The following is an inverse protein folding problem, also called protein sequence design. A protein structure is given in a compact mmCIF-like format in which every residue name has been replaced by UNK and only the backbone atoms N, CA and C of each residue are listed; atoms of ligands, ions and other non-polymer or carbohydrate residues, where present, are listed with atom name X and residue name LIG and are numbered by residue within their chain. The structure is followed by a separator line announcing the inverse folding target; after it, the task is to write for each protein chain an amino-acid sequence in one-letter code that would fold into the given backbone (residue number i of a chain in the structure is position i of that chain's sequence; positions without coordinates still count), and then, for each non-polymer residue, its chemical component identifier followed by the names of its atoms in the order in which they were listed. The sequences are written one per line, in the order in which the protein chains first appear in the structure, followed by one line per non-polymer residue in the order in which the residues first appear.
data_IF_520182839453
#
_entry.id   IF_520182839453
#
_cell.length_a   1.000
_cell.length_b   1.000
_cell.length_c   1.000
_cell.angle_alpha   90.00
_cell.angle_beta   90.00
_cell.angle_gamma   90.00
#
_symmetry.space_group_name_H-M   'P 1'
#
loop_
_entity.id
_entity.type
_entity.pdbx_description
1 polymer ?
#
# COMPACT_ATOMS: atom_id res chain seq x y z
N UNK A 1 1.23 -30.30 -18.14
CA UNK A 1 0.00 -28.87 -17.74
C UNK A 1 0.32 -27.74 -17.43
N UNK A 2 -0.12 -26.76 -18.26
CA UNK A 2 0.29 -25.38 -17.49
C UNK A 2 0.40 -25.44 -15.59
N UNK A 3 1.34 -24.41 -15.47
CA UNK A 3 1.85 -24.26 -14.23
C UNK A 3 0.57 -23.38 -13.43
N UNK A 4 0.02 -22.78 -13.77
CA UNK A 4 -1.32 -22.03 -13.46
C UNK A 4 -2.47 -22.93 -12.90
N UNK A 5 -2.81 -23.71 -14.15
CA UNK A 5 -3.58 -24.78 -13.97
C UNK A 5 -3.20 -25.75 -13.11
N UNK A 6 -1.91 -26.38 -13.15
CA UNK A 6 -1.72 -27.25 -11.80
C UNK A 6 -1.73 -27.26 -10.77
N UNK A 7 -1.26 -25.77 -10.62
CA UNK A 7 -1.41 -24.87 -9.04
C UNK A 7 -2.59 -24.89 -8.19
N UNK A 8 -3.88 -24.51 -9.28
CA UNK A 8 -4.73 -25.07 -9.19
C UNK A 8 -5.53 -25.99 -8.30
N UNK A 9 -5.41 -27.49 -9.56
CA UNK A 9 -5.88 -28.46 -9.24
C UNK A 9 -5.57 -29.17 -8.13
N UNK A 10 -3.81 -28.37 -7.95
CA UNK A 10 -3.69 -29.29 -6.62
C UNK A 10 -4.22 -28.68 -4.90
N UNK A 11 -5.07 -27.68 -5.99
CA UNK A 11 -5.63 -26.59 -4.20
C UNK A 11 -4.46 -25.82 -3.57
N UNK A 12 -3.81 -25.62 -4.62
CA UNK A 12 -2.60 -24.40 -3.90
C UNK A 12 -2.89 -23.22 -4.02
N UNK A 13 -3.97 -22.80 -4.52
CA UNK A 13 -4.88 -21.33 -4.81
C UNK A 13 -5.95 -21.42 -5.06
N UNK A 14 -6.69 -20.88 -4.67
CA UNK A 14 -8.29 -20.40 -4.38
C UNK A 14 -9.22 -20.24 -6.25
N UNK A 15 -8.04 -20.06 -6.96
CA UNK A 15 -8.28 -19.36 -8.69
C UNK A 15 -7.24 -19.62 -9.26
N UNK A 16 -7.07 -20.22 -10.80
CA UNK A 16 -5.95 -19.95 -11.51
C UNK A 16 -5.45 -18.63 -11.91
N UNK A 17 -6.53 -17.37 -11.80
CA UNK A 17 -5.98 -16.17 -11.64
C UNK A 17 -4.89 -15.64 -10.67
N UNK A 18 -5.50 -16.45 -9.14
CA UNK A 18 -4.33 -16.41 -7.88
C UNK A 18 -3.11 -17.35 -8.41
N UNK A 19 -2.81 -18.32 -8.97
CA UNK A 19 -1.83 -18.80 -9.50
C UNK A 19 -0.91 -18.54 -10.24
N UNK A 20 -1.73 -17.75 -11.33
CA UNK A 20 -0.85 -16.77 -12.22
C UNK A 20 -0.51 -15.78 -11.66
N UNK A 21 -0.70 -14.92 -10.41
CA UNK A 21 -0.13 -13.55 -9.99
C UNK A 21 1.01 -14.14 -9.16
N UNK A 22 0.61 -15.21 -8.40
CA UNK A 22 1.87 -15.81 -7.67
C UNK A 22 2.98 -15.74 -8.52
N UNK A 23 3.13 -16.84 -9.75
CA UNK A 23 3.90 -16.92 -10.33
C UNK A 23 4.40 -16.02 -11.18
N UNK A 24 3.63 -15.18 -11.73
CA UNK A 24 5.00 -13.84 -12.13
C UNK A 24 4.70 -12.89 -11.31
N UNK A 25 4.41 -13.10 -9.65
CA UNK A 25 5.61 -12.76 -8.44
C UNK A 25 6.87 -13.77 -8.53
N UNK A 26 7.14 -14.36 -9.21
CA UNK A 26 8.07 -15.18 -8.89
C UNK A 26 8.39 -16.24 -7.16
N UNK A 27 7.15 -16.59 -6.66
CA UNK A 27 6.92 -16.92 -5.72
C UNK A 27 6.58 -18.34 -5.87
N UNK A 28 6.49 -18.83 -6.83
CA UNK A 28 6.79 -20.53 -7.73
C UNK A 28 8.23 -20.84 -8.02
N UNK A 29 8.50 -22.07 -7.43
CA UNK A 29 9.79 -22.88 -8.34
C UNK A 29 9.55 -23.85 -8.88
N UNK A 30 10.21 -24.56 -10.36
CA UNK A 30 9.85 -25.68 -10.64
C UNK A 30 11.33 -26.21 -10.64
N UNK A 31 11.84 -27.36 -10.27
CA UNK A 31 12.77 -27.78 -9.56
C UNK A 31 13.79 -27.11 -9.39
N UNK A 32 13.97 -26.38 -7.96
CA UNK A 32 13.94 -25.03 -7.15
C UNK A 32 14.74 -24.00 -8.04
N UNK A 33 14.36 -23.80 -9.75
CA UNK A 33 13.97 -22.51 -10.37
C UNK A 33 13.16 -21.32 -10.48
N UNK A 34 12.81 -19.75 -10.17
CA UNK A 34 11.90 -19.41 -9.90
C UNK A 34 11.23 -19.53 -11.48
N UNK A 35 10.08 -19.55 -11.68
CA UNK A 35 9.26 -19.65 -12.94
C UNK A 35 8.60 -18.35 -12.99
N UNK A 36 8.47 -17.38 -14.04
CA UNK A 36 7.34 -15.93 -14.18
C UNK A 36 6.28 -16.62 -14.94
N UNK A 37 6.56 -17.69 -15.61
CA UNK A 37 5.28 -17.67 -16.51
C UNK A 37 4.28 -18.96 -16.46
N UNK A 38 3.35 -18.27 -16.50
CA UNK A 38 2.25 -18.92 -15.74
C UNK A 38 1.65 -20.05 -16.88
N UNK A 39 1.79 -19.96 -18.37
CA UNK A 39 1.96 -21.06 -19.14
C UNK A 39 3.03 -22.05 -19.26
N UNK A 40 4.12 -21.88 -18.17
CA UNK A 40 5.73 -23.32 -17.77
C UNK A 40 4.67 -24.04 -18.05
N UNK A 41 5.03 -25.21 -18.97
CA UNK A 41 4.29 -26.68 -18.56
C UNK A 41 5.33 -28.03 -17.98
N UNK A 42 4.35 -27.98 -17.12
CA UNK A 42 4.34 -28.26 -15.84
C UNK A 42 4.64 -29.99 -16.60
N UNK A 43 5.89 -30.85 -16.37
CA UNK A 43 5.74 -32.66 -16.11
C UNK A 43 5.33 -33.18 -14.89
N UNK A 44 5.29 -34.68 -15.31
CA UNK A 44 4.87 -35.15 -14.18
C UNK A 44 5.95 -35.49 -13.10
N UNK A 45 7.26 -35.54 -13.23
CA UNK A 45 8.77 -35.80 -12.49
C UNK A 45 9.28 -33.77 -11.89
N UNK A 46 8.49 -32.84 -12.33
CA UNK A 46 8.80 -31.98 -12.20
C UNK A 46 8.37 -31.43 -10.53
N UNK A 47 9.42 -31.15 -9.78
CA UNK A 47 8.98 -30.95 -8.40
C UNK A 47 8.38 -28.80 -8.08
N UNK A 48 7.27 -29.08 -7.67
CA UNK A 48 7.16 -27.76 -7.72
C UNK A 48 6.40 -27.12 -6.30
N UNK A 49 7.05 -26.16 -5.77
CA UNK A 49 7.58 -25.07 -4.86
C UNK A 49 6.56 -23.81 -4.68
N UNK A 50 5.79 -23.84 -3.57
CA UNK A 50 5.83 -22.00 -3.93
C UNK A 50 6.85 -22.17 -2.39
N UNK A 51 7.48 -20.96 -2.95
CA UNK A 51 8.41 -20.05 -2.67
C UNK A 51 8.43 -19.23 -1.40
N UNK A 52 6.99 -18.31 -1.76
CA UNK A 52 6.28 -17.98 -0.64
C UNK A 52 4.79 -17.63 -1.42
N UNK A 53 4.21 -18.23 -0.05
CA UNK A 53 2.52 -18.56 -0.34
C UNK A 53 2.45 -16.79 -0.31
N UNK A 54 0.91 -16.17 -0.99
CA UNK A 54 0.53 -14.84 -1.12
C UNK A 54 0.57 -14.56 0.69
N UNK A 55 1.90 -13.59 1.07
CA UNK A 55 1.87 -13.30 2.51
C UNK A 55 0.44 -12.08 3.05
N UNK A 56 0.07 -11.92 2.10
CA UNK A 56 -1.60 -10.62 2.19
C UNK A 56 -2.60 -11.16 1.72
N UNK A 57 -3.50 -10.58 1.86
CA UNK A 57 -4.84 -10.97 0.97
C UNK A 57 -5.28 -9.81 0.22
N UNK A 58 -4.79 -8.87 -0.40
CA UNK A 58 -4.19 -7.96 -0.98
C UNK A 58 -2.88 -7.57 -1.80
N UNK A 59 -2.32 -7.03 -3.08
CA UNK A 59 -1.70 -6.57 -3.42
C UNK A 59 -1.25 -5.51 -2.16
N UNK A 60 -1.94 -4.95 -1.91
CA UNK A 60 -1.50 -3.69 -1.33
C UNK A 60 -0.65 -4.00 0.11
N UNK A 61 -0.97 -5.22 0.55
CA UNK A 61 0.26 -5.43 1.95
C UNK A 61 1.60 -5.17 1.36
N UNK A 62 1.99 -5.67 0.18
CA UNK A 62 3.54 -5.49 -0.11
C UNK A 62 3.91 -4.21 -0.54
N UNK A 63 2.98 -3.03 -0.44
CA UNK A 63 3.33 -1.54 -0.66
C UNK A 63 3.22 -1.19 0.53
N UNK A 64 2.88 -1.54 1.38
CA UNK A 64 2.91 -0.96 3.01
C UNK A 64 4.64 -1.94 3.44
N UNK A 65 4.34 -3.19 3.24
CA UNK A 65 5.55 -3.85 3.37
C UNK A 65 6.91 -3.21 3.20
N UNK A 66 6.67 -3.23 2.03
CA UNK A 66 8.04 -1.67 1.15
C UNK A 66 8.15 -1.10 2.21
N UNK A 67 7.22 0.37 2.69
CA UNK A 67 7.28 1.51 3.13
C UNK A 67 7.45 0.98 4.58
N UNK A 68 7.05 0.30 5.49
CA UNK A 68 8.08 0.02 6.64
C UNK A 68 9.43 -0.76 6.57
N UNK A 69 9.62 -1.36 5.53
CA UNK A 69 11.42 -1.76 5.63
C UNK A 69 12.05 -0.75 5.44
N UNK A 70 11.36 0.25 4.05
CA UNK A 70 12.32 1.39 3.78
C UNK A 70 12.41 2.10 4.49
N UNK A 71 11.75 2.65 5.70
CA UNK A 71 11.57 3.69 6.60
C UNK A 71 12.15 3.46 7.74
N UNK A 72 12.30 1.94 8.54
CA UNK A 72 12.35 0.97 9.55
C UNK A 72 11.64 1.47 10.52
N UNK A 73 10.31 1.34 10.13
CA UNK A 73 9.58 1.32 10.84
C UNK A 73 8.90 -0.09 11.77
N UNK A 74 8.86 0.91 13.18
CA UNK A 74 8.28 -0.85 13.85
C UNK A 74 7.11 -0.92 14.36
N UNK A 75 6.04 -1.25 14.01
CA UNK A 75 4.58 -1.08 13.96
C UNK A 75 3.90 -2.27 15.43
N UNK A 76 4.76 -2.81 16.32
CA UNK A 76 4.06 -4.08 16.89
C UNK A 76 3.99 -3.15 18.39
N UNK A 77 2.69 -3.59 18.78
CA UNK A 77 1.96 -3.05 20.19
C UNK A 77 1.66 -1.88 19.42
N UNK A 78 1.32 -1.24 17.99
CA UNK A 78 0.68 0.16 17.65
C UNK A 78 -0.92 -0.03 17.26
N UNK A 79 -1.53 0.97 17.82
CA UNK A 79 -3.21 0.62 17.74
C UNK A 79 -2.83 1.41 15.83
N UNK A 80 -3.63 1.33 14.94
CA UNK A 80 -3.71 1.77 13.64
C UNK A 80 -5.23 2.36 12.88
N UNK A 81 -5.33 3.28 12.46
CA UNK A 81 -6.64 3.50 11.37
C UNK A 81 -5.89 2.98 10.09
N UNK A 82 -6.23 2.08 9.15
CA UNK A 82 -6.52 1.45 7.52
C UNK A 82 -7.98 2.55 6.85
N UNK A 83 -6.91 3.83 6.57
CA UNK A 83 -8.15 4.67 5.82
C UNK A 83 -8.52 4.16 4.48
N UNK A 84 -9.21 3.61 3.93
CA UNK A 84 -9.21 2.80 2.35
C UNK A 84 -9.04 1.41 2.12
N UNK A 85 -9.65 1.12 3.41
CA UNK A 85 -9.09 -0.51 4.15
C UNK A 85 -9.07 -1.94 2.45
N UNK A 86 -10.52 -1.59 1.90
CA UNK A 86 -10.60 -2.42 0.84
C UNK A 86 -10.35 -3.44 1.15
N UNK A 87 -10.10 -4.92 0.35
CA UNK A 87 -9.75 -5.89 0.65
C UNK A 87 -8.97 -6.14 1.78
N UNK A 88 -8.43 -5.43 3.12
CA UNK A 88 -7.69 -4.80 3.88
C UNK A 88 -6.30 -5.45 4.22
N UNK A 89 -5.52 -4.94 2.56
CA UNK A 89 -4.04 -5.81 2.47
C UNK A 89 -3.26 -4.78 3.41
N UNK A 90 -3.34 -3.32 3.78
CA UNK A 90 -2.54 -2.44 4.30
C UNK A 90 -3.03 -3.44 5.95
N UNK A 91 -4.23 -3.39 6.43
CA UNK A 91 -4.85 -4.31 7.37
C UNK A 91 -3.61 -5.57 7.88
N UNK A 92 -4.04 -6.48 6.77
CA UNK A 92 -3.08 -7.40 7.17
C UNK A 92 -1.63 -7.29 6.96
N UNK A 93 -0.59 -6.91 6.64
CA UNK A 93 0.20 -6.26 6.25
C UNK A 93 0.72 -5.72 8.16
N UNK A 94 0.07 -4.90 8.85
CA UNK A 94 0.19 -4.49 10.20
C UNK A 94 -0.29 -5.59 11.03
N UNK A 95 -0.93 -6.66 10.99
CA UNK A 95 -1.23 -7.61 12.02
C UNK A 95 -0.27 -8.46 11.76
N UNK A 96 0.40 -8.78 10.61
CA UNK A 96 1.78 -9.76 10.97
C UNK A 96 2.41 -8.90 10.93
N UNK A 97 2.97 -8.07 11.02
CA UNK A 97 4.24 -7.18 11.39
C UNK A 97 3.76 -6.55 13.04
N UNK A 98 2.95 -7.50 13.73
CA UNK A 98 2.53 -7.24 15.05
C UNK A 98 1.77 -6.08 15.50
N UNK A 99 0.90 -5.58 14.80
CA UNK A 99 0.47 -4.22 14.90
C UNK A 99 -1.03 -4.74 16.05
N UNK A 100 -1.29 -3.97 17.63
CA UNK A 100 -2.16 -4.55 18.59
C UNK A 100 -3.94 -4.23 17.71
N UNK A 101 -3.75 -3.21 17.75
CA UNK A 101 -5.57 -3.48 16.52
C UNK A 101 -5.27 -2.46 15.71
N UNK A 102 -6.30 -2.35 14.38
CA UNK A 102 -6.32 -1.63 13.34
C UNK A 102 -8.35 -1.82 13.35
N UNK A 103 -8.05 -0.78 12.75
CA UNK A 103 -9.42 0.25 12.91
C UNK A 103 -9.46 0.35 11.31
N UNK A 104 -10.22 -0.82 10.55
CA UNK A 104 -10.27 -0.67 8.90
C UNK A 104 -11.77 -0.10 8.48
N UNK A 105 -11.17 1.60 7.81
CA UNK A 105 -12.26 2.46 7.79
C UNK A 105 -12.02 2.38 5.81
N UNK A 106 -13.52 2.16 5.71
CA UNK A 106 -13.67 2.24 4.52
C UNK A 106 -15.31 2.91 3.58
N UNK A 107 -15.22 3.49 2.81
CA UNK A 107 -16.61 3.73 1.95
C UNK A 107 -17.15 3.08 1.45
N UNK A 108 -17.20 2.03 1.21
CA UNK A 108 -17.68 1.00 0.52
C UNK A 108 -18.34 -0.05 1.67
N UNK A 109 -19.00 -0.88 1.51
CA UNK A 109 -19.33 -2.08 2.18
C UNK A 109 -18.80 -3.39 1.81
N UNK A 110 -18.61 -4.21 3.18
CA UNK A 110 -18.41 -5.13 3.13
C UNK A 110 -16.76 -6.12 2.36
N UNK A 111 -16.39 -5.22 2.07
CA UNK A 111 -15.01 -5.75 1.12
C UNK A 111 -14.02 -5.92 1.98
N UNK A 112 -14.03 -5.60 3.10
CA UNK A 112 -12.77 -6.34 4.19
C UNK A 112 -12.90 -8.23 3.79
N UNK A 113 -11.51 -8.93 3.70
CA UNK A 113 -11.68 -10.26 3.56
C UNK A 113 -12.48 -11.21 5.04
N UNK A 114 -12.66 -12.04 4.35
CA UNK A 114 -13.42 -13.29 5.70
C UNK A 114 -12.65 -12.99 6.67
N UNK A 115 -10.81 -13.39 6.46
CA UNK A 115 -9.90 -13.51 7.49
C UNK A 115 -9.92 -12.54 8.52
N UNK A 116 -9.74 -11.27 7.82
CA UNK A 116 -10.06 -9.89 8.81
C UNK A 116 -11.16 -9.85 9.53
N UNK A 117 -12.36 -9.85 9.12
CA UNK A 117 -13.05 -9.84 9.76
C UNK A 117 -13.22 -10.79 11.06
N UNK A 118 -13.21 -11.81 10.98
CA UNK A 118 -13.00 -12.71 12.02
C UNK A 118 -11.46 -12.62 12.81
N UNK A 119 -10.31 -11.12 12.35
CA UNK A 119 -10.06 -11.23 13.84
C UNK A 119 -10.06 -10.37 14.30
N UNK A 120 -9.82 -10.40 15.77
CA UNK A 120 -10.47 -10.30 16.94
C UNK A 120 -9.89 -8.61 17.23
N UNK A 121 -8.28 -8.46 16.38
CA UNK A 121 -7.53 -7.27 16.82
C UNK A 121 -8.09 -6.06 15.15
N UNK A 122 -9.56 -6.70 14.71
CA UNK A 122 -9.66 -6.03 13.48
C UNK A 122 -10.97 -4.82 13.93
N UNK A 123 -11.14 -4.03 13.76
CA UNK A 123 -12.44 -3.35 13.91
C UNK A 123 -13.17 -2.64 12.82
N UNK A 124 -14.04 -3.01 12.52
CA UNK A 124 -14.40 -2.66 10.67
C UNK A 124 -15.22 -1.22 11.10
N UNK A 125 -15.46 -0.36 9.90
CA UNK A 125 -16.00 0.79 10.06
C UNK A 125 -15.99 0.90 7.81
N UNK A 126 -16.91 0.40 8.05
CA UNK A 126 -17.76 0.65 6.79
C UNK A 126 -18.40 1.28 6.08
N UNK A 127 -19.20 1.65 4.99
CA UNK A 127 -19.53 3.20 4.70
C UNK A 127 -19.34 4.23 5.40
N UNK A 128 -17.87 4.85 5.66
CA UNK A 128 -17.70 5.61 6.57
C UNK A 128 -16.63 6.93 5.22
N UNK A 129 -17.21 8.00 5.69
CA UNK A 129 -16.32 8.86 4.67
C UNK A 129 -14.95 9.06 5.23
N UNK A 130 -13.94 8.65 5.01
CA UNK A 130 -12.89 9.34 5.67
C UNK A 130 -12.40 10.29 5.86
N UNK A 131 -13.16 12.02 5.74
CA UNK A 131 -12.98 13.20 5.77
C UNK A 131 -13.84 13.57 6.81
N UNK A 132 -14.51 12.51 7.42
CA UNK A 132 -15.36 12.95 8.78
C UNK A 132 -14.81 11.88 9.39
N UNK A 133 -13.46 11.50 9.46
CA UNK A 133 -12.43 10.32 10.70
C UNK A 133 -12.19 11.74 12.14
N UNK A 134 -12.37 11.08 12.85
CA UNK A 134 -12.48 11.91 14.14
C UNK A 134 -11.83 10.57 15.13
N UNK A 135 -11.20 11.34 16.52
CA UNK A 135 -10.74 9.93 17.45
C UNK A 135 -12.10 9.85 18.45
N UNK A 136 -13.36 10.25 18.05
CA UNK A 136 -14.36 9.72 18.47
C UNK A 136 -14.92 8.73 18.05
N UNK A 137 -14.86 8.55 16.24
CA UNK A 137 -15.21 7.72 15.37
C UNK A 137 -14.70 6.22 16.04
N UNK A 138 -13.00 6.53 16.53
CA UNK A 138 -12.23 5.33 17.06
C UNK A 138 -12.17 5.21 17.97
N UNK A 139 -12.94 5.79 19.02
CA UNK A 139 -13.01 5.46 20.17
C UNK A 139 -12.03 6.16 21.42
N UNK A 140 -10.57 6.87 20.31
CA UNK A 140 -9.50 7.21 20.64
C UNK A 140 -8.28 7.78 19.53
N UNK A 141 -7.85 8.06 20.16
CA UNK A 141 -6.64 8.64 18.92
C UNK A 141 -5.54 7.14 18.70
N UNK A 142 -5.16 7.08 17.49
CA UNK A 142 -4.02 6.35 16.91
C UNK A 142 -2.47 6.23 17.57
N UNK A 143 -1.83 4.82 17.61
CA UNK A 143 -0.55 5.37 17.37
C UNK A 143 -0.11 5.94 15.84
N UNK A 144 -0.48 4.49 15.04
CA UNK A 144 -0.57 4.99 13.62
C UNK A 144 -1.64 5.01 12.84
N UNK A 145 -1.30 5.65 11.19
CA UNK A 145 -2.35 5.69 10.29
C UNK A 145 -1.82 4.64 8.68
N UNK A 146 -2.37 4.33 7.88
CA UNK A 146 -2.31 4.08 6.82
C UNK A 146 -3.24 4.35 6.19
N UNK A 147 -3.06 4.96 4.65
CA UNK A 147 -3.89 5.29 3.77
C UNK A 147 -3.45 4.77 2.06
N UNK A 148 -4.60 4.35 1.65
CA UNK A 148 -4.88 4.02 0.22
C UNK A 148 -6.38 4.11 -0.11
N UNK A 149 -6.20 5.23 -0.45
CA UNK A 149 -7.39 5.73 -0.71
C UNK A 149 -7.11 6.12 -2.36
N UNK A 150 -8.48 6.19 -3.40
CA UNK A 150 -8.75 6.21 -4.62
C UNK A 150 -9.63 6.91 -4.64
N UNK A 151 -9.78 8.10 -5.93
CA UNK A 151 -10.79 8.70 -6.47
C UNK A 151 -11.04 10.43 -5.75
N UNK A 152 -9.81 10.32 -4.99
CA UNK A 152 -9.66 11.38 -3.86
C UNK A 152 -7.99 12.29 -4.02
N UNK A 153 -8.28 13.51 -3.46
CA UNK A 153 -6.88 13.93 -3.40
C UNK A 153 -6.26 13.70 -1.65
N UNK A 154 -5.27 13.43 -1.78
CA UNK A 154 -4.52 13.43 -0.03
C UNK A 154 -4.90 14.63 0.54
N UNK A 155 -4.97 15.73 -0.17
CA UNK A 155 -5.14 17.07 0.89
C UNK A 155 -6.69 16.99 1.31
N UNK A 156 -7.33 16.25 1.27
CA UNK A 156 -9.05 16.03 1.46
C UNK A 156 -8.93 15.20 3.03
N UNK A 157 -7.52 14.38 3.43
CA UNK A 157 -7.53 13.11 3.65
C UNK A 157 -6.19 13.83 4.95
N UNK A 158 -5.20 13.90 4.74
CA UNK A 158 -4.39 14.55 5.28
C UNK A 158 -4.93 15.35 7.04
N UNK A 159 -5.83 15.77 6.72
CA UNK A 159 -6.71 16.71 8.19
C UNK A 159 -6.53 15.82 8.97
N UNK A 160 -7.69 14.96 8.51
CA UNK A 160 -8.37 13.87 9.48
C UNK A 160 -7.27 12.70 10.07
N UNK A 161 -6.41 12.52 9.14
CA UNK A 161 -5.51 11.32 9.40
C UNK A 161 -4.33 12.46 10.98
N UNK A 162 -4.01 13.83 10.75
CA UNK A 162 -3.26 13.96 11.98
C UNK A 162 -4.35 14.16 13.23
N UNK A 163 -5.70 14.68 12.99
CA UNK A 163 -6.07 14.86 13.83
C UNK A 163 -6.83 13.23 14.90
N UNK A 164 -6.69 12.61 14.21
CA UNK A 164 -6.81 10.95 14.77
C UNK A 164 -5.72 10.20 15.59
N UNK A 165 -4.45 11.14 15.07
CA UNK A 165 -2.71 10.54 15.74
C UNK A 165 -2.77 11.13 16.96
N UNK A 166 -1.91 10.56 17.87
CA UNK A 166 -1.38 10.63 19.23
C UNK A 166 -0.39 11.95 19.00
N UNK A 167 -0.34 12.52 19.91
CA UNK A 167 1.12 13.26 19.66
C UNK A 167 1.79 12.12 19.34
N UNK A 168 3.29 12.57 19.04
CA UNK A 168 4.35 11.54 18.27
C UNK A 168 3.73 10.61 17.02
N UNK A 169 2.19 10.76 17.10
CA UNK A 169 2.22 9.37 15.97
C UNK A 169 2.44 9.56 14.48
N UNK A 170 2.26 8.44 13.68
CA UNK A 170 2.65 8.87 12.40
C UNK A 170 1.57 8.46 11.25
N UNK A 171 2.14 8.75 9.68
CA UNK A 171 1.30 7.97 8.77
C UNK A 171 1.88 7.50 7.99
N UNK A 172 1.65 6.67 7.23
CA UNK A 172 2.14 6.09 5.81
C UNK A 172 0.95 6.31 5.41
N UNK A 173 0.85 7.44 4.02
CA UNK A 173 0.07 7.86 3.06
C UNK A 173 0.83 7.10 1.63
N UNK A 174 -0.28 6.64 0.63
CA UNK A 174 0.06 6.12 -0.74
C UNK A 174 -0.27 7.34 -1.75
N UNK A 175 0.33 8.28 -2.13
CA UNK A 175 0.20 9.14 -3.13
C UNK A 175 0.19 8.55 -4.48
N UNK A 176 -1.08 8.59 -5.45
CA UNK A 176 -1.62 8.08 -6.70
C UNK A 176 -1.53 9.46 -7.59
N UNK A 177 -0.37 9.64 -8.51
CA UNK A 177 -0.37 10.43 -9.22
C UNK A 177 -1.62 10.85 -9.87
N UNK A 178 -2.41 10.01 -10.71
CA UNK A 178 -3.51 10.28 -11.15
C UNK A 178 -4.85 10.62 -10.67
N UNK A 179 -4.83 10.61 -9.14
CA UNK A 179 -5.65 11.16 -8.29
C UNK A 179 -5.23 13.03 -8.34
N UNK A 180 -3.82 12.77 -8.14
CA UNK A 180 -3.31 14.26 -7.60
C UNK A 180 -2.95 15.34 -8.90
N UNK A 181 -2.41 14.93 -10.13
CA UNK A 181 -2.30 15.47 -11.08
C UNK A 181 -3.42 16.14 -11.71
N UNK A 182 -3.88 17.25 -12.30
CA UNK A 182 -4.86 17.85 -12.96
C UNK A 182 -5.04 16.71 -14.39
N UNK A 183 -6.34 16.42 -14.85
CA UNK A 183 -6.53 15.67 -15.97
C UNK A 183 -5.64 15.71 -16.80
N UNK A 184 -5.06 16.62 -17.64
CA UNK A 184 -4.15 17.25 -18.91
C UNK A 184 -3.01 16.57 -18.66
N UNK A 185 -2.63 15.71 -17.41
CA UNK A 185 -1.52 15.19 -17.12
C UNK A 185 -1.72 13.89 -17.17
N UNK A 186 -3.06 13.39 -17.59
CA UNK A 186 -3.13 11.89 -17.64
C UNK A 186 -3.12 11.54 -19.14
N UNK A 187 -2.78 11.07 -19.79
CA UNK A 187 -2.75 10.02 -21.32
C UNK A 187 -4.15 9.29 -21.59
N UNK A 188 -4.48 9.00 -22.56
CA UNK A 188 -5.36 8.43 -22.66
C UNK A 188 -5.94 7.00 -22.50
N UNK A 189 -4.89 6.78 -21.25
CA UNK A 189 -4.99 5.56 -20.27
C UNK A 189 -4.90 5.65 -18.88
N UNK A 190 -5.35 7.32 -18.69
CA UNK A 190 -5.62 7.53 -17.47
C UNK A 190 -3.69 7.79 -16.57
N UNK A 191 -2.82 7.37 -17.58
CA UNK A 191 -1.21 7.85 -16.56
C UNK A 191 -0.49 8.73 -16.77
N UNK A 192 -0.68 9.01 -15.62
CA UNK A 192 0.86 10.09 -15.51
C UNK A 192 2.01 9.28 -15.87
N UNK A 193 2.71 9.96 -17.25
CA UNK A 193 3.97 9.67 -17.76
C UNK A 193 5.05 10.71 -17.67
N UNK A 194 4.88 12.23 -17.02
CA UNK A 194 5.44 12.96 -16.60
C UNK A 194 6.51 13.33 -15.26
N UNK A 195 7.82 12.96 -15.16
CA UNK A 195 8.10 13.15 -14.30
C UNK A 195 8.21 14.20 -13.12
N UNK A 196 7.95 15.81 -14.54
CA UNK A 196 7.78 16.60 -13.74
C UNK A 196 6.48 16.57 -12.87
N UNK A 197 5.02 16.30 -13.91
CA UNK A 197 3.88 16.31 -13.11
C UNK A 197 3.85 15.59 -11.61
N UNK A 198 4.66 14.70 -11.81
CA UNK A 198 4.83 14.02 -10.54
C UNK A 198 5.39 14.15 -9.44
N UNK A 199 5.94 15.00 -10.07
CA UNK A 199 7.19 15.63 -8.67
C UNK A 199 6.51 16.61 -8.49
N UNK A 200 5.70 17.24 -9.09
CA UNK A 200 4.72 18.64 -8.90
C UNK A 200 4.10 18.35 -7.58
N UNK A 201 3.13 17.29 -7.75
CA UNK A 201 1.94 16.84 -6.90
C UNK A 201 2.50 16.11 -6.02
N UNK A 202 3.55 15.58 -6.07
CA UNK A 202 4.25 15.24 -4.52
C UNK A 202 4.66 16.14 -4.14
N UNK A 203 5.51 17.30 -4.35
CA UNK A 203 5.42 17.89 -3.52
C UNK A 203 4.51 19.47 -3.10
N UNK A 204 3.51 19.21 -3.93
CA UNK A 204 2.29 19.80 -3.27
C UNK A 204 1.80 19.22 -1.91
N UNK A 205 2.02 17.46 -2.51
CA UNK A 205 1.17 16.99 -1.02
C UNK A 205 2.16 17.20 0.25
N UNK A 206 3.75 17.18 0.13
CA UNK A 206 4.52 17.60 1.12
C UNK A 206 4.14 18.83 1.63
N UNK A 207 4.18 19.73 0.93
CA UNK A 207 4.04 21.09 1.66
C UNK A 207 2.74 21.16 2.28
N UNK A 208 1.40 20.45 1.98
CA UNK A 208 0.09 20.85 2.41
C UNK A 208 0.34 19.83 4.18
N UNK A 209 1.22 18.92 3.80
CA UNK A 209 1.11 18.14 4.88
C UNK A 209 2.18 18.42 5.92
N UNK A 210 3.38 19.49 5.46
CA UNK A 210 3.93 20.35 6.29
C UNK A 210 3.13 21.56 6.88
N UNK A 211 2.31 21.93 6.67
CA UNK A 211 0.97 23.15 7.32
C UNK A 211 0.41 22.60 7.69
N UNK A 212 0.23 21.50 8.01
CA UNK A 212 -0.57 20.84 9.09
C UNK A 212 -0.22 20.34 10.11
N UNK A 213 1.53 20.75 10.49
CA UNK A 213 2.12 20.14 11.49
C UNK A 213 2.78 18.90 11.21
N UNK A 214 2.91 18.16 10.50
CA UNK A 214 3.35 16.96 10.09
C UNK A 214 5.07 17.27 9.57
N UNK A 215 5.99 16.45 10.04
CA UNK A 215 7.50 16.57 9.41
C UNK A 215 6.88 14.85 8.25
N UNK A 216 7.53 15.59 7.24
CA UNK A 216 7.80 14.26 6.06
C UNK A 216 8.85 13.80 6.10
N UNK A 217 9.25 12.61 7.22
CA UNK A 217 10.44 11.90 7.29
C UNK A 217 11.06 11.28 6.10
N UNK A 218 10.02 10.48 5.43
CA UNK A 218 10.35 9.50 4.19
C UNK A 218 9.14 9.76 2.59
N UNK A 219 9.96 9.43 1.97
CA UNK A 219 9.52 8.77 0.72
C UNK A 219 10.16 7.93 -0.65
N UNK A 220 9.19 7.08 -0.52
CA UNK A 220 9.51 5.86 -1.94
C UNK A 220 8.84 5.36 -2.48
N UNK A 221 8.54 4.58 -3.15
CA UNK A 221 7.77 3.96 -4.02
C UNK A 221 7.32 2.67 -4.32
N UNK A 222 6.24 2.43 -4.51
CA UNK A 222 5.23 0.79 -4.53
C UNK A 222 6.21 0.32 -5.21
N UNK A 223 6.43 -0.95 -4.83
CA UNK A 223 6.97 -2.51 -5.64
C UNK A 223 5.75 -2.52 -7.09
N UNK A 224 4.53 -2.38 -6.23
CA UNK A 224 3.56 -2.82 -7.81
C UNK A 224 3.29 -1.90 -8.12
N UNK A 225 3.26 -2.34 -9.46
CA UNK A 225 2.47 -1.16 -10.82
C UNK A 225 1.53 -1.70 -11.04
N UNK A 226 0.05 -0.71 -10.56
CA UNK A 226 -1.59 -0.86 -10.57
C UNK A 226 -1.47 0.01 -12.20
N UNK A 227 -1.99 -0.77 -12.93
CA UNK A 227 -2.56 -0.35 -14.16
C UNK A 227 -1.22 0.52 -15.02
N UNK A 228 -0.26 0.19 -14.76
CA UNK A 228 1.18 1.17 -15.26
C UNK A 228 1.38 2.03 -14.21
N UNK A 229 0.21 2.82 -13.49
CA UNK A 229 0.66 4.20 -12.81
C UNK A 229 1.64 3.29 -11.87
N UNK A 230 2.78 4.45 -11.62
CA UNK A 230 3.87 4.36 -10.28
C UNK A 230 2.88 5.03 -8.83
N UNK A 231 3.15 4.18 -7.81
CA UNK A 231 2.42 5.01 -6.37
C UNK A 231 3.62 5.13 -6.00
N UNK A 232 3.36 6.27 -5.15
CA UNK A 232 4.71 6.55 -4.17
C UNK A 232 3.73 6.70 -2.39
N UNK A 233 4.85 6.52 -1.65
CA UNK A 233 4.31 6.37 0.00
C UNK A 233 5.22 7.99 0.23
N UNK A 234 4.60 8.06 1.45
CA UNK A 234 5.34 9.06 2.38
C UNK A 234 5.14 8.95 4.06
N UNK A 235 6.17 9.02 4.57
CA UNK A 235 6.10 8.48 5.68
C UNK A 235 6.49 9.96 6.53
N UNK A 236 5.14 10.61 7.60
CA UNK A 236 4.59 11.49 8.00
C UNK A 236 5.06 11.15 9.64
N UNK A 237 5.37 12.24 10.59
CA UNK A 237 5.68 12.25 11.79
C UNK A 237 4.97 13.45 12.21
N UNK A 238 3.72 13.39 13.14
CA UNK A 238 3.27 14.62 14.15
C UNK A 238 3.78 14.66 15.21
N UNK A 239 4.47 15.72 15.44
CA UNK A 239 4.92 16.91 17.09
C UNK A 239 6.48 16.76 16.38
N UNK A 240 6.66 16.18 14.91
CA UNK A 240 7.89 16.62 14.98
C UNK A 240 8.98 17.43 13.63
N UNK A 241 8.13 18.98 14.12
CA UNK A 241 8.02 20.23 12.82
C UNK A 241 9.61 20.37 12.69
N UNK A 242 10.53 19.79 13.59
CA UNK A 242 11.88 20.75 13.66
C UNK A 242 12.46 19.46 12.87
N UNK A 243 12.70 18.22 12.84
CA UNK A 243 13.24 17.15 12.11
C UNK A 243 13.31 17.64 10.50
N UNK A 244 14.46 17.53 9.67
CA UNK A 244 14.34 17.97 8.62
C UNK A 244 13.32 17.03 7.93
N UNK A 245 12.68 17.66 6.89
CA UNK A 245 11.67 16.86 6.11
C UNK A 245 12.49 16.23 4.96
N UNK A 246 12.44 15.21 3.89
CA UNK A 246 12.61 14.95 2.66
C UNK A 246 12.73 16.24 1.77
N UNK A 247 13.75 16.30 0.93
CA UNK A 247 13.74 17.77 -0.05
C UNK A 247 13.23 17.47 -2.00
N UNK A 248 12.52 18.40 -1.99
CA UNK A 248 12.16 18.34 -3.29
C UNK A 248 13.20 17.55 -4.25
N UNK A 249 14.53 17.42 -4.26
CA UNK A 249 15.21 17.30 -4.65
C UNK A 249 15.35 15.47 -4.77
N UNK A 250 15.14 15.06 -3.20
CA UNK A 250 14.83 13.65 -2.61
C UNK A 250 13.93 13.26 -3.94
N UNK A 251 12.69 14.04 -3.45
CA UNK A 251 11.52 12.96 -4.42
C UNK A 251 11.82 12.96 -5.51
N UNK A 252 12.20 14.43 -6.21
CA UNK A 252 12.56 13.88 -7.97
C UNK A 252 13.27 12.87 -8.26
N UNK A 253 14.19 12.75 -7.49
CA UNK A 253 15.19 12.12 -7.61
C UNK A 253 14.60 10.31 -7.99
N UNK A 254 13.85 9.76 -6.13
CA UNK A 254 12.85 8.79 -6.17
C UNK A 254 12.32 8.82 -7.26
N UNK A 255 11.33 9.84 -7.72
CA UNK A 255 10.52 9.27 -8.72
C UNK A 255 11.38 9.34 -9.94
N UNK A 256 12.68 9.77 -10.17
CA UNK A 256 13.17 9.08 -11.73
C UNK A 256 13.82 7.82 -11.61
N UNK A 257 14.13 7.47 -10.35
CA UNK A 257 15.06 6.01 -10.05
C UNK A 257 13.70 4.97 -10.40
N UNK A 258 12.35 5.16 -9.60
CA UNK A 258 11.10 4.44 -9.55
C UNK A 258 10.68 4.29 -11.55
N UNK A 259 11.34 5.00 -12.12
CA UNK A 259 10.78 4.91 -13.68
C UNK A 259 11.79 4.31 -14.45
N UNK A 260 13.37 4.32 -14.34
CA UNK A 260 14.38 4.17 -14.92
C UNK A 260 14.59 2.00 -14.31
N UNK A 261 14.20 1.86 -13.48
CA UNK A 261 14.60 0.46 -12.37
C UNK A 261 13.56 -0.44 -13.30
N UNK A 262 12.46 -0.27 -14.19
CA UNK A 262 12.07 -1.09 -14.57
C UNK A 262 12.39 -1.07 -16.22
N UNK A 263 13.51 -1.07 -16.52
CA UNK A 263 14.08 -1.40 -17.82
C UNK A 263 15.05 -2.72 -17.76
N UNK A 264 15.10 -3.20 -16.52
CA UNK A 264 15.98 -5.07 -16.30
C UNK A 264 14.89 -5.85 -16.78
#
# INVERSE_FOLDING_TARGET
MRLDAYLYSENKFVSRTKAAEAIEKGNVTVNGKTVFKSSYDVKPTDSVEIVKPDDFVSNGGYKLEKAIDDFGIDVSGDTFADIGASTGGFTDCLLQRGAEKVYAVDVGESQLSEKLKNDERVVVIDNFNARELTPEVLGGQTDGAVCDVSFISLTYILKPIYDILKPEGYAVVLLKPQFECGKKELNKNGIVTSVKAKTDCAVKIKNYALSLGFAVTGFTFSPIKVGKNIEYLFYLKKGFEKIGSVTDKYITETIVNSTTGSKK
#
